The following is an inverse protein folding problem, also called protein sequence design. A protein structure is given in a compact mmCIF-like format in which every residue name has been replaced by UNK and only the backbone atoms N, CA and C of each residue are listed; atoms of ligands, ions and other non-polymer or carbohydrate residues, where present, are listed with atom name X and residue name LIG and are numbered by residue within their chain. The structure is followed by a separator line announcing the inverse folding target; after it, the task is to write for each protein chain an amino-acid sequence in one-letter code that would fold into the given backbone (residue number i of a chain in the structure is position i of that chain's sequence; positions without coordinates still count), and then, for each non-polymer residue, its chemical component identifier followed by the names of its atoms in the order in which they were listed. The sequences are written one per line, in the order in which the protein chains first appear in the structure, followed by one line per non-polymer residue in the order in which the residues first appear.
data_IF_865731278008
#
_entry.id   IF_865731278008
#
_cell.length_a   1.000
_cell.length_b   1.000
_cell.length_c   1.000
_cell.angle_alpha   90.00
_cell.angle_beta   90.00
_cell.angle_gamma   90.00
#
_symmetry.space_group_name_H-M   'P 1'
#
loop_
_entity.id
_entity.type
_entity.pdbx_description
1 polymer ?
#
# COMPACT_ATOMS: atom_id res chain seq x y z
N UNK A 1 5.14 0.97 18.26
CA UNK A 1 3.85 0.78 17.94
C UNK A 1 3.94 -0.50 16.88
N UNK A 2 3.40 -1.99 17.31
CA UNK A 2 3.71 -3.34 16.30
C UNK A 2 3.23 -3.21 15.33
N UNK A 3 3.82 -3.26 14.13
CA UNK A 3 2.73 -2.51 12.84
C UNK A 3 1.80 -3.87 12.92
N UNK A 4 0.65 -3.54 12.58
CA UNK A 4 -0.49 -4.51 12.44
C UNK A 4 -0.33 -5.65 11.27
N UNK A 5 -0.18 -6.73 11.57
CA UNK A 5 0.21 -7.93 10.69
C UNK A 5 -0.86 -7.45 8.91
N UNK A 6 0.26 -7.46 8.25
CA UNK A 6 -0.76 -7.23 6.74
C UNK A 6 -0.85 -8.14 6.00
N UNK A 7 -2.16 -7.79 6.01
CA UNK A 7 -2.92 -8.89 5.19
C UNK A 7 -2.23 -9.10 3.75
N UNK A 8 -2.57 -10.62 3.03
CA UNK A 8 -2.10 -11.28 1.97
C UNK A 8 -2.62 -10.87 0.98
N UNK A 9 -4.07 -10.32 0.81
CA UNK A 9 -4.84 -10.61 -0.54
C UNK A 9 -6.08 -9.45 -0.37
N UNK A 10 -6.73 -8.81 -1.08
CA UNK A 10 -7.40 -7.94 -0.82
C UNK A 10 -8.84 -8.49 -0.49
N UNK A 11 -9.75 -8.11 0.71
CA UNK A 11 -10.54 -8.71 1.05
C UNK A 11 -12.04 -8.41 0.36
N UNK A 12 -11.91 -7.32 -0.02
CA UNK A 12 -12.70 -6.90 -0.95
C UNK A 12 -13.26 -7.93 -2.29
N UNK A 13 -12.42 -8.86 -2.22
CA UNK A 13 -12.65 -9.94 -3.53
C UNK A 13 -13.03 -11.21 -2.87
N UNK A 14 -13.57 -10.85 -1.54
CA UNK A 14 -14.17 -12.32 -0.84
C UNK A 14 -15.92 -12.07 -0.76
N UNK A 15 -16.79 -12.83 -0.97
CA UNK A 15 -18.44 -12.57 -1.27
C UNK A 15 -18.39 -13.76 0.10
N UNK A 16 -19.86 -12.84 0.42
CA UNK A 16 -20.36 -13.03 1.70
C UNK A 16 -20.32 -14.81 1.71
N UNK A 17 -20.36 -16.00 2.64
CA UNK A 17 -20.92 -16.69 2.18
C UNK A 17 -22.82 -16.74 2.19
N UNK A 18 -23.11 -17.80 1.17
CA UNK A 18 -24.51 -18.08 1.51
C UNK A 18 -25.18 -18.82 2.54
N UNK A 19 -24.88 -18.03 4.07
CA UNK A 19 -25.80 -18.72 5.32
C UNK A 19 -26.81 -18.97 5.44
N UNK A 20 -27.67 -19.35 4.46
CA UNK A 20 -28.74 -19.72 4.38
C UNK A 20 -28.85 -20.90 3.75
N UNK A 21 -27.48 -21.55 3.29
CA UNK A 21 -27.22 -22.95 2.39
C UNK A 21 -27.50 -24.22 3.17
N UNK A 22 -27.69 -25.47 2.92
CA UNK A 22 -28.01 -26.10 3.99
C UNK A 22 -26.37 -26.73 4.96
N UNK A 23 -25.14 -26.47 4.04
CA UNK A 23 -24.00 -26.75 4.79
C UNK A 23 -24.08 -25.94 5.58
N UNK A 24 -24.12 -25.02 6.51
CA UNK A 24 -24.65 -24.02 7.18
C UNK A 24 -25.69 -24.53 7.83
N UNK A 25 -26.20 -25.37 8.29
CA UNK A 25 -27.63 -25.79 8.84
C UNK A 25 -26.96 -25.93 10.22
N UNK A 26 -25.83 -26.82 10.15
CA UNK A 26 -26.17 -27.15 12.02
C UNK A 26 -25.19 -25.85 12.57
N UNK A 27 -24.36 -24.95 12.15
CA UNK A 27 -23.99 -23.56 12.74
C UNK A 27 -25.41 -23.01 13.18
N UNK A 28 -26.28 -22.42 12.24
CA UNK A 28 -27.49 -21.91 12.55
C UNK A 28 -28.58 -22.07 13.97
N UNK A 29 -28.04 -23.95 13.49
CA UNK A 29 -29.12 -24.77 14.61
C UNK A 29 -28.33 -24.68 15.93
N UNK A 30 -26.98 -24.08 15.86
CA UNK A 30 -26.19 -24.30 16.94
C UNK A 30 -26.18 -22.80 17.52
N UNK A 31 -26.60 -21.90 16.83
CA UNK A 31 -26.71 -20.50 17.59
C UNK A 31 -28.63 -20.67 18.27
N UNK A 32 -29.12 -21.31 17.78
CA UNK A 32 -30.80 -21.11 17.86
C UNK A 32 -31.08 -21.81 19.29
N UNK A 33 -30.30 -23.26 19.37
CA UNK A 33 -30.26 -24.19 20.39
C UNK A 33 -29.63 -23.69 21.69
N UNK A 34 -28.54 -23.08 21.26
CA UNK A 34 -27.52 -22.07 22.15
C UNK A 34 -28.48 -20.90 23.06
N UNK A 35 -29.63 -20.50 22.73
CA UNK A 35 -30.67 -19.13 23.13
C UNK A 35 -29.69 -18.11 22.26
N UNK A 36 -28.74 -18.19 21.25
CA UNK A 36 -28.04 -17.25 20.98
C UNK A 36 -29.26 -16.03 20.22
N UNK A 37 -30.06 -16.30 19.03
CA UNK A 37 -30.89 -16.29 18.12
C UNK A 37 -32.24 -16.45 18.54
N UNK A 38 -33.45 -16.12 18.09
CA UNK A 38 -34.73 -16.27 18.11
C UNK A 38 -35.72 -17.38 17.32
N UNK A 39 -34.51 -17.40 16.07
CA UNK A 39 -35.08 -18.46 15.01
C UNK A 39 -33.70 -18.90 13.95
N UNK A 40 -34.04 -19.85 13.09
CA UNK A 40 -32.87 -19.83 12.10
C UNK A 40 -32.84 -18.54 10.90
N UNK A 41 -33.76 -18.15 10.75
CA UNK A 41 -33.56 -17.07 9.89
C UNK A 41 -33.05 -16.44 10.33
N UNK A 42 -32.73 -15.49 12.11
CA UNK A 42 -32.41 -14.80 12.90
C UNK A 42 -30.68 -15.32 13.01
N UNK A 43 -30.59 -16.37 13.00
CA UNK A 43 -29.11 -17.02 12.66
C UNK A 43 -28.68 -16.67 11.64
N UNK A 44 -29.41 -16.92 10.46
CA UNK A 44 -28.86 -16.32 9.07
C UNK A 44 -28.33 -15.05 8.95
N UNK A 45 -29.14 -14.12 9.21
CA UNK A 45 -29.08 -12.89 9.67
C UNK A 45 -27.37 -12.46 10.52
N UNK A 46 -27.77 -12.68 11.27
CA UNK A 46 -26.35 -12.65 12.55
C UNK A 46 -24.93 -13.37 12.25
N UNK A 47 -25.07 -14.35 11.22
CA UNK A 47 -24.03 -15.04 10.33
C UNK A 47 -23.58 -13.94 9.88
N UNK A 48 -24.28 -13.39 8.68
CA UNK A 48 -24.30 -12.24 7.79
C UNK A 48 -23.60 -10.93 8.52
N UNK A 49 -24.37 -10.19 9.35
CA UNK A 49 -23.85 -9.35 10.29
C UNK A 49 -22.45 -9.09 10.50
N UNK A 50 -22.04 -10.44 11.40
CA UNK A 50 -20.40 -10.89 11.67
C UNK A 50 -19.01 -10.93 10.66
N UNK A 51 -20.15 -11.32 9.61
CA UNK A 51 -19.14 -11.72 8.00
C UNK A 51 -18.97 -10.39 7.86
N UNK A 52 -20.19 -9.50 7.53
CA UNK A 52 -20.14 -8.20 7.49
C UNK A 52 -19.03 -7.30 8.02
N UNK A 53 -19.11 -7.42 9.27
CA UNK A 53 -18.39 -6.04 10.09
C UNK A 53 -17.23 -6.53 10.07
N UNK A 54 -16.46 -7.86 10.38
CA UNK A 54 -15.36 -8.64 9.83
C UNK A 54 -14.75 -8.27 8.49
N UNK A 55 -15.10 -8.13 7.66
CA UNK A 55 -14.70 -8.18 6.20
C UNK A 55 -14.71 -6.41 6.65
N UNK A 56 -15.61 -5.51 6.99
CA UNK A 56 -15.32 -4.06 6.89
C UNK A 56 -14.19 -3.67 7.50
N UNK A 57 -14.00 -4.34 8.72
CA UNK A 57 -12.40 -4.02 9.38
C UNK A 57 -11.20 -4.74 8.16
N UNK A 58 -11.14 -5.89 7.82
CA UNK A 58 -10.29 -6.02 7.15
C UNK A 58 -9.84 -5.67 5.69
N UNK A 59 -11.48 -4.69 5.56
CA UNK A 59 -11.52 -3.76 3.65
C UNK A 59 -10.39 -2.31 4.10
N UNK A 60 -10.96 -2.01 5.73
CA UNK A 60 -10.38 -0.36 5.95
C UNK A 60 -8.80 -1.08 6.37
N UNK A 61 -8.52 -2.16 7.12
CA UNK A 61 -7.08 -2.35 6.89
C UNK A 61 -6.26 -1.92 5.68
N UNK A 62 -7.10 -3.31 4.92
CA UNK A 62 -6.53 -3.08 3.44
C UNK A 62 -6.09 -1.86 2.68
N UNK A 63 -7.30 -0.79 2.96
CA UNK A 63 -7.11 0.27 2.46
C UNK A 63 -5.69 0.82 2.74
N UNK A 64 -5.58 0.82 4.43
CA UNK A 64 -5.05 2.02 4.92
C UNK A 64 -3.30 1.15 4.11
N UNK A 65 -3.14 -0.49 4.00
CA UNK A 65 -1.93 -0.96 3.61
C UNK A 65 -1.87 -0.02 2.02
N UNK A 66 -2.93 -0.02 1.12
CA UNK A 66 -2.20 0.58 -0.21
C UNK A 66 -2.18 1.67 -0.16
N UNK A 67 -2.34 2.06 0.82
CA UNK A 67 -1.77 3.72 0.65
C UNK A 67 -0.62 3.94 1.42
N UNK A 68 -0.41 3.25 2.66
CA UNK A 68 0.94 3.60 3.01
C UNK A 68 1.98 2.85 2.18
N UNK A 69 1.30 2.11 1.35
CA UNK A 69 2.76 1.62 -0.04
C UNK A 69 2.68 2.44 -1.34
N UNK A 70 1.94 3.02 -1.13
CA UNK A 70 1.89 4.13 -2.23
C UNK A 70 2.49 5.33 -1.77
N UNK A 71 2.32 5.77 -0.67
CA UNK A 71 3.02 7.09 -0.10
C UNK A 71 4.67 6.33 0.13
N UNK A 72 4.49 5.42 0.51
CA UNK A 72 6.38 5.10 0.14
C UNK A 72 6.93 4.16 -0.83
N UNK A 73 6.28 4.21 -1.85
CA UNK A 73 7.06 4.29 -3.26
C UNK A 73 6.78 5.98 -3.83
N UNK A 74 6.20 7.02 -3.73
CA UNK A 74 6.04 8.07 -3.86
C UNK A 74 7.08 8.57 -3.46
N UNK A 75 7.98 8.76 -2.07
CA UNK A 75 8.66 8.90 -1.19
C UNK A 75 10.29 8.64 -2.02
N UNK A 76 10.07 7.25 -2.29
CA UNK A 76 11.22 6.84 -3.08
C UNK A 76 11.68 7.03 -4.16
N UNK A 77 10.80 6.85 -4.74
CA UNK A 77 10.44 7.70 -6.21
C UNK A 77 10.98 9.12 -6.29
N UNK A 78 10.90 10.18 -5.12
CA UNK A 78 11.21 11.82 -5.03
C UNK A 78 12.84 11.46 -5.05
N UNK A 79 13.15 10.35 -3.63
CA UNK A 79 14.52 10.64 -3.03
C UNK A 79 15.68 9.91 -4.40
N UNK A 80 14.70 8.67 -5.08
CA UNK A 80 15.90 8.67 -6.59
C UNK A 80 15.75 9.79 -7.35
N UNK A 81 14.82 10.59 -7.45
CA UNK A 81 14.71 11.85 -8.09
C UNK A 81 15.98 12.77 -8.02
N UNK A 82 16.02 13.47 -6.75
CA UNK A 82 16.77 14.02 -6.29
C UNK A 82 18.31 13.90 -6.40
N UNK A 83 18.54 12.01 -5.77
CA UNK A 83 19.78 11.73 -6.34
C UNK A 83 20.50 11.84 -7.54
N UNK A 84 19.56 11.55 -8.34
CA UNK A 84 19.63 11.98 -9.95
C UNK A 84 20.13 12.96 -9.85
N UNK A 85 19.34 14.14 -10.20
CA UNK A 85 19.35 15.34 -10.49
C UNK A 85 20.95 16.03 -9.37
N UNK A 86 21.18 15.29 -8.37
CA UNK A 86 22.63 15.81 -7.62
C UNK A 86 23.79 15.30 -8.35
N UNK A 87 23.36 14.19 -8.79
CA UNK A 87 24.34 13.33 -9.66
C UNK A 87 25.06 14.32 -11.05
N UNK A 88 23.78 14.50 -11.79
CA UNK A 88 23.65 15.17 -12.97
C UNK A 88 23.86 16.68 -12.90
N UNK A 89 24.03 17.22 -11.76
CA UNK A 89 24.76 18.98 -11.58
C UNK A 89 26.07 18.78 -11.22
N UNK A 90 26.44 17.51 -9.94
CA UNK A 90 27.83 17.54 -9.82
C UNK A 90 28.88 16.94 -11.11
N UNK A 91 28.01 16.20 -12.30
CA UNK A 91 28.43 15.96 -13.50
C UNK A 91 28.66 17.00 -14.50
N UNK A 92 27.81 18.05 -14.28
CA UNK A 92 27.77 19.51 -15.65
C UNK A 92 29.04 20.10 -14.77
N UNK A 93 29.10 20.69 -13.21
CA UNK A 93 30.20 21.41 -12.60
C UNK A 93 31.54 20.70 -12.85
N UNK A 94 31.55 19.37 -12.76
CA UNK A 94 33.00 18.79 -13.27
C UNK A 94 33.56 18.63 -15.00
N UNK A 95 32.26 18.94 -15.60
CA UNK A 95 32.90 19.36 -17.43
C UNK A 95 32.65 20.51 -17.37
N UNK A 96 32.38 21.74 -16.61
CA UNK A 96 32.64 22.98 -16.68
C UNK A 96 34.07 23.37 -15.82
N UNK A 97 34.54 22.43 -15.11
CA UNK A 97 36.23 22.63 -14.72
C UNK A 97 36.92 21.95 -15.53
N UNK A 98 36.96 21.19 -16.14
CA UNK A 98 37.08 20.56 -17.00
C UNK A 98 37.55 21.56 -18.40
N UNK A 99 36.30 21.97 -18.81
CA UNK A 99 36.75 23.00 -19.65
C UNK A 99 37.06 24.35 -19.93
N UNK A 100 37.10 24.75 -18.53
CA UNK A 100 38.40 25.65 -18.21
C UNK A 100 39.91 25.37 -17.80
N UNK A 101 40.02 24.45 -17.40
CA UNK A 101 41.65 23.90 -16.80
C UNK A 101 41.87 23.70 -18.85
N UNK A 102 41.11 23.32 -19.46
CA UNK A 102 41.75 22.96 -21.09
C UNK A 102 41.91 24.49 -21.83
N UNK A 103 41.37 25.75 -21.52
CA UNK A 103 41.31 26.62 -21.80
C UNK A 103 42.86 27.17 -22.19
N UNK A 104 43.28 27.59 -23.58
CA UNK A 104 44.71 28.14 -23.33
C UNK A 104 44.81 28.88 -22.82
N UNK A 105 45.59 29.37 -22.17
CA UNK A 105 46.17 30.53 -21.71
C UNK A 105 46.81 31.19 -22.77
N UNK A 106 46.17 32.50 -23.57
CA UNK A 106 46.76 33.19 -24.49
C UNK A 106 47.32 34.14 -23.73
N UNK A 107 48.54 33.61 -23.33
CA UNK A 107 49.59 34.69 -22.68
C UNK A 107 49.53 35.45 -23.89
N UNK A 108 49.70 36.75 -23.33
CA UNK A 108 50.63 38.12 -24.24
C UNK A 108 50.61 37.62 -25.39
N UNK A 109 49.47 37.62 -26.54
CA UNK A 109 50.72 38.39 -27.82
C UNK A 109 51.24 39.27 -28.23
N UNK A 110 52.49 39.58 -27.85
CA UNK A 110 53.14 40.81 -28.24
C UNK A 110 52.98 40.71 -29.68
N UNK A 111 52.33 41.56 -30.58
CA UNK A 111 52.67 42.22 -31.50
C UNK A 111 53.76 43.36 -31.87
N UNK A 112 54.70 42.86 -32.40
CA UNK A 112 55.97 43.63 -32.51
C UNK A 112 55.73 45.07 -33.78
#
# INVERSE_FOLDING_TARGET
MADAPRLASDPGLQLCPEFADPEYGILRQGLVAAGQVASDAAATEHLIAIWSAHNAAKRALWAAQVEGDRLADADRLLLEAEARQHADDAAAEEALLAREKRRPQLGTLHFD
#
